data_IF_491004918356
#
_entry.id   IF_491004918356
#
_cell.length_a   1.000
_cell.length_b   1.000
_cell.length_c   1.000
_cell.angle_alpha   90.00
_cell.angle_beta   90.00
_cell.angle_gamma   90.00
#
_symmetry.space_group_name_H-M   'P 1'
#
loop_
_entity.id
_entity.type
_entity.pdbx_description
1 polymer ?
#
# COMPACT_ATOMS: atom_id res chain seq x y z
N UNK A 1 2.17 28.26 18.79
CA UNK A 1 1.52 28.38 18.58
C UNK A 1 0.75 27.48 18.79
N UNK A 2 -0.03 27.26 18.23
CA UNK A 2 -0.52 26.22 17.36
C UNK A 2 0.49 25.06 17.44
N UNK A 3 1.01 25.06 17.58
CA UNK A 3 1.62 23.61 16.71
C UNK A 3 1.09 22.62 17.06
N UNK A 4 0.86 22.63 18.65
CA UNK A 4 0.75 21.21 19.22
C UNK A 4 -0.37 20.98 19.53
N UNK A 5 -1.19 22.41 19.02
CA UNK A 5 -3.14 21.48 18.72
C UNK A 5 -2.87 21.35 17.39
N UNK A 6 -1.70 21.74 16.34
CA UNK A 6 -2.10 20.90 15.11
C UNK A 6 -1.56 19.78 14.58
N UNK A 7 -0.79 19.31 15.68
CA UNK A 7 -0.15 17.74 15.76
C UNK A 7 -1.47 17.01 16.60
N UNK A 8 -2.13 17.26 17.51
CA UNK A 8 -2.77 16.66 17.13
C UNK A 8 -4.13 16.42 17.06
N UNK A 9 -4.74 17.57 16.15
CA UNK A 9 -5.31 17.77 15.14
C UNK A 9 -4.81 16.96 13.85
N UNK A 10 -3.74 16.83 13.82
CA UNK A 10 -3.17 15.87 12.49
C UNK A 10 -3.54 14.55 12.83
N UNK A 11 -3.94 13.90 13.32
CA UNK A 11 -4.34 12.52 14.01
C UNK A 11 -5.40 12.47 13.24
N UNK A 12 -6.54 13.21 13.09
CA UNK A 12 -7.87 13.26 12.35
C UNK A 12 -7.40 14.08 10.76
N UNK A 13 -6.93 13.23 9.47
CA UNK A 13 -6.96 13.79 8.69
C UNK A 13 -8.46 14.42 8.13
N UNK A 14 -8.42 15.60 7.48
CA UNK A 14 -9.25 16.53 7.07
C UNK A 14 -9.66 15.71 5.15
N UNK A 15 -10.66 15.75 4.99
CA UNK A 15 -10.97 15.62 3.73
C UNK A 15 -10.17 15.90 2.21
N UNK A 16 -9.55 17.01 2.60
CA UNK A 16 -8.38 17.54 1.27
C UNK A 16 -7.17 16.79 1.63
N UNK A 17 -7.13 16.04 2.94
CA UNK A 17 -5.42 15.78 2.82
C UNK A 17 -5.56 14.37 1.94
N UNK A 18 -4.28 14.43 1.14
CA UNK A 18 -4.03 12.89 0.39
C UNK A 18 -3.73 11.76 1.28
N UNK A 19 -3.91 10.83 0.62
CA UNK A 19 -3.50 9.18 1.52
C UNK A 19 -2.45 8.69 0.77
N UNK A 20 -1.24 8.26 1.75
CA UNK A 20 0.17 7.58 0.87
C UNK A 20 -0.87 6.19 0.55
N UNK A 21 -0.08 5.74 -0.49
CA UNK A 21 -0.01 5.06 -1.01
C UNK A 21 1.91 4.36 -1.69
N UNK A 22 2.26 3.74 -1.26
CA UNK A 22 3.59 3.04 -1.50
C UNK A 22 4.18 2.07 -2.22
N UNK A 23 5.16 2.08 -2.97
CA UNK A 23 5.28 1.40 -3.96
C UNK A 23 6.63 0.70 -3.34
N UNK A 24 6.89 -0.82 -3.42
CA UNK A 24 7.80 -1.12 -2.84
C UNK A 24 8.37 -1.91 -3.58
N UNK A 25 9.99 -2.07 -4.29
CA UNK A 25 10.25 -2.82 -5.07
C UNK A 25 11.74 -2.67 -5.14
N UNK A 26 12.64 -3.36 -5.26
CA UNK A 26 13.87 -3.61 -5.33
C UNK A 26 14.30 -2.95 -6.91
N UNK A 27 14.03 -3.19 -7.69
CA UNK A 27 14.03 -2.47 -9.23
C UNK A 27 13.43 -0.82 -8.80
N UNK A 28 14.31 0.08 -9.50
CA UNK A 28 14.36 1.22 -8.97
C UNK A 28 13.76 1.68 -10.35
N UNK A 29 13.77 1.31 -11.50
CA UNK A 29 13.39 1.36 -13.15
C UNK A 29 11.34 0.89 -13.06
N UNK A 30 11.17 0.18 -12.16
CA UNK A 30 10.23 -0.49 -11.69
C UNK A 30 9.35 0.66 -10.68
N UNK A 31 9.81 0.90 -9.76
CA UNK A 31 9.10 2.16 -9.32
C UNK A 31 9.45 2.97 -9.50
N UNK A 32 9.93 4.00 -10.19
CA UNK A 32 10.09 5.44 -10.92
C UNK A 32 8.32 5.19 -12.02
N UNK A 33 8.47 4.01 -12.56
CA UNK A 33 7.46 4.08 -13.57
C UNK A 33 6.43 3.81 -13.17
N UNK A 34 6.09 3.07 -11.96
CA UNK A 34 4.75 2.91 -11.42
C UNK A 34 4.45 4.41 -10.51
N UNK A 35 5.75 5.24 -9.89
CA UNK A 35 5.14 6.28 -9.41
C UNK A 35 4.55 7.19 -9.88
N UNK A 36 5.22 7.49 -11.27
CA UNK A 36 5.03 8.24 -12.15
C UNK A 36 3.16 7.57 -12.80
N UNK A 37 3.05 6.44 -13.05
CA UNK A 37 1.83 6.44 -13.62
C UNK A 37 0.62 6.78 -12.33
N UNK A 38 0.92 6.26 -10.96
CA UNK A 38 -0.11 6.26 -10.37
C UNK A 38 -0.57 8.21 -10.12
N UNK A 39 1.07 9.03 -10.10
CA UNK A 39 0.78 10.13 -9.88
C UNK A 39 -0.19 10.86 -10.75
N UNK A 40 0.05 9.86 -12.05
CA UNK A 40 -0.57 11.22 -13.57
C UNK A 40 -2.74 10.53 -13.28
N UNK A 41 -2.40 9.54 -12.85
CA UNK A 41 -4.10 8.92 -13.24
C UNK A 41 -4.64 8.80 -12.08
N UNK A 42 -3.95 9.03 -10.85
CA UNK A 42 -5.16 9.13 -9.49
C UNK A 42 -4.72 9.99 -8.41
N UNK A 43 -6.08 11.04 -8.68
CA UNK A 43 -6.36 11.70 -7.62
C UNK A 43 -6.42 11.86 -5.73
N UNK A 44 -5.75 12.34 -5.09
CA UNK A 44 -6.46 12.26 -3.63
C UNK A 44 -5.53 11.39 -3.10
N UNK A 45 -4.39 11.19 -4.02
CA UNK A 45 -2.98 9.95 -3.20
C UNK A 45 -2.16 10.69 -3.04
N UNK A 46 -0.86 10.33 -2.22
CA UNK A 46 0.64 10.96 -2.35
C UNK A 46 1.29 9.64 -2.42
N UNK A 47 2.03 9.49 -3.69
CA UNK A 47 2.63 8.33 -3.71
C UNK A 47 3.86 8.30 -3.54
N UNK A 48 4.29 7.45 -2.76
CA UNK A 48 5.97 7.41 -2.24
C UNK A 48 6.17 5.79 -2.64
N UNK A 49 7.94 6.01 -3.22
CA UNK A 49 8.37 5.05 -3.71
C UNK A 49 9.64 4.33 -3.07
N UNK A 50 9.84 2.81 -2.69
CA UNK A 50 11.17 2.40 -1.50
C UNK A 50 11.45 1.08 -2.95
N UNK A 51 12.90 1.14 -2.93
CA UNK A 51 13.55 0.28 -2.73
C UNK A 51 13.87 -0.69 -2.49
N UNK A 52 13.72 -0.26 -0.98
CA UNK A 52 13.95 -1.39 0.21
C UNK A 52 12.99 -1.45 1.45
N UNK A 53 12.48 -2.61 1.44
CA UNK A 53 10.97 -2.76 2.37
C UNK A 53 11.32 -2.36 3.61
N UNK A 54 12.49 -2.73 4.13
CA UNK A 54 12.70 -1.72 5.47
C UNK A 54 12.76 -0.66 5.94
N UNK A 55 13.17 0.17 5.01
CA UNK A 55 12.50 1.46 4.69
C UNK A 55 11.33 2.16 4.53
N UNK A 56 10.67 1.04 3.52
CA UNK A 56 9.36 1.34 3.91
C UNK A 56 8.41 1.37 4.79
N UNK A 57 8.87 0.09 5.12
CA UNK A 57 7.87 -0.19 6.75
C UNK A 57 8.02 1.27 7.75
N UNK A 58 9.58 1.46 7.70
CA UNK A 58 9.73 2.92 8.50
C UNK A 58 9.04 3.85 8.72
N UNK A 59 8.83 4.41 7.23
CA UNK A 59 8.16 5.14 6.91
C UNK A 59 6.55 5.34 7.12
N UNK A 60 5.77 3.48 6.56
CA UNK A 60 4.79 3.40 7.42
C UNK A 60 4.27 3.23 8.71
N UNK A 61 5.26 3.45 9.83
CA UNK A 61 4.80 3.01 10.84
C UNK A 61 5.04 4.74 11.29
N UNK A 62 5.62 5.61 11.24
CA UNK A 62 5.70 7.11 11.26
C UNK A 62 4.44 7.40 10.67
N UNK A 63 3.74 6.59 9.55
CA UNK A 63 2.25 7.42 8.89
C UNK A 63 1.88 6.75 8.76
N UNK A 64 0.69 5.74 9.40
CA UNK A 64 -0.08 4.30 9.22
C UNK A 64 -1.42 5.22 9.50
N UNK A 65 -1.61 6.33 10.06
CA UNK A 65 -2.76 6.87 9.86
C UNK A 65 -3.56 6.94 8.54
N UNK A 66 -2.60 7.88 8.33
CA UNK A 66 -2.64 8.49 6.60
C UNK A 66 -1.95 7.49 5.50
N UNK A 67 -1.86 6.33 5.73
CA UNK A 67 -1.79 5.22 4.59
C UNK A 67 -3.10 4.42 4.09
N UNK A 68 -3.11 4.41 2.65
CA UNK A 68 -4.43 3.96 2.48
C UNK A 68 -4.26 2.76 1.80
N UNK A 69 -3.13 2.34 1.26
CA UNK A 69 -2.65 1.19 0.29
C UNK A 69 -0.92 1.34 0.61
N UNK A 70 -0.43 -0.48 0.56
CA UNK A 70 0.62 -0.31 0.62
C UNK A 70 1.01 -1.56 -1.19
N UNK A 71 1.78 -1.37 -1.83
CA UNK A 71 2.26 -2.34 -3.21
C UNK A 71 3.45 -2.38 -3.35
N UNK A 72 3.41 -4.22 -2.57
CA UNK A 72 4.68 -4.82 -3.29
C UNK A 72 5.42 -5.82 -3.90
N UNK A 73 6.58 -5.71 -4.06
CA UNK A 73 6.95 -6.50 -4.80
C UNK A 73 7.07 -8.42 -3.94
N UNK A 74 7.11 -9.42 -3.98
CA UNK A 74 6.86 -10.50 -3.55
C UNK A 74 8.58 -10.64 -3.09
N UNK A 75 9.85 -11.17 -4.15
CA UNK A 75 11.17 -11.08 -3.81
C UNK A 75 11.84 -9.27 -3.61
N UNK A 76 12.45 -9.44 -2.48
CA UNK A 76 13.22 -8.34 -2.52
C UNK A 76 14.20 -8.51 -1.17
N UNK A 77 15.47 -8.57 -1.30
CA UNK A 77 16.55 -8.56 0.14
C UNK A 77 16.15 -7.95 0.99
N UNK A 78 16.38 -9.02 1.82
CA UNK A 78 15.94 -8.44 3.36
C UNK A 78 14.70 -8.71 4.03
N UNK A 79 13.75 -8.41 3.55
CA UNK A 79 12.13 -8.78 3.89
C UNK A 79 11.73 -8.86 2.32
N UNK A 80 10.64 -9.94 2.19
CA UNK A 80 10.20 -10.17 1.46
C UNK A 80 8.57 -9.55 1.21
N UNK A 81 8.28 -9.80 -0.12
CA UNK A 81 6.48 -8.59 0.23
C UNK A 81 5.61 -9.26 1.02
N UNK A 82 5.69 -10.62 1.03
CA UNK A 82 4.35 -11.64 2.41
C UNK A 82 4.57 -10.67 3.41
N UNK A 83 5.92 -10.75 4.00
CA UNK A 83 6.14 -10.34 5.28
C UNK A 83 6.20 -8.52 5.88
N UNK A 84 6.35 -8.00 4.18
CA UNK A 84 6.69 -6.48 4.99
C UNK A 84 4.63 -6.40 4.85
N UNK A 85 3.80 -6.74 3.96
CA UNK A 85 2.65 -7.01 4.03
C UNK A 85 1.62 -7.35 5.46
N UNK A 86 2.46 -8.34 5.76
CA UNK A 86 1.68 -8.85 7.10
C UNK A 86 2.47 -7.90 8.14
N UNK A 87 3.31 -7.76 8.40
CA UNK A 87 3.68 -6.09 9.60
C UNK A 87 2.61 -4.80 8.60
N UNK A 88 2.45 -4.55 7.92
CA UNK A 88 1.55 -3.46 7.76
C UNK A 88 0.01 -3.95 8.41
N UNK A 89 -0.43 -4.66 7.65
CA UNK A 89 -1.95 -5.17 8.14
C UNK A 89 -1.47 -5.48 9.72
N UNK A 90 -0.91 -5.62 10.44
CA UNK A 90 -0.73 -6.23 11.52
C UNK A 90 -0.92 -4.83 12.21
N UNK A 91 -0.12 -3.69 12.11
CA UNK A 91 -0.16 -2.31 12.65
C UNK A 91 -1.77 -1.71 12.31
N UNK A 92 -1.99 -2.03 10.99
CA UNK A 92 -3.20 -1.20 10.88
C UNK A 92 -4.03 -1.80 9.38
N UNK A 93 -4.83 -2.34 10.05
CA UNK A 93 -5.61 -3.50 9.74
C UNK A 93 -6.76 -3.06 8.10
N UNK A 94 -6.64 -1.70 8.11
CA UNK A 94 -7.60 -0.86 7.25
C UNK A 94 -6.62 -0.39 5.84
N UNK A 95 -5.12 -0.67 6.50
CA UNK A 95 -4.37 -0.35 5.15
C UNK A 95 -4.88 -1.35 4.16
N UNK A 96 -4.79 -1.54 2.98
CA UNK A 96 -5.38 -2.31 1.76
C UNK A 96 -3.76 -2.66 0.93
N UNK A 97 -3.42 -4.23 0.72
CA UNK A 97 -2.53 -4.31 0.45
C UNK A 97 -2.53 -4.85 -0.90
N UNK A 98 -1.42 -4.88 -1.69
CA UNK A 98 -1.50 -5.52 -3.54
C UNK A 98 0.02 -6.19 -3.50
N UNK A 99 -0.09 -7.75 -3.71
CA UNK A 99 1.15 -8.14 -4.17
C UNK A 99 1.91 -8.08 -5.49
N UNK A 100 2.80 -7.84 -5.73
CA UNK A 100 3.24 -8.14 -6.92
C UNK A 100 4.03 -9.66 -7.41
N UNK A 101 3.59 -10.49 -8.34
CA UNK A 101 4.68 -11.18 -8.41
C UNK A 101 4.29 -12.15 -9.88
N UNK A 102 5.57 -12.63 -9.88
CA UNK A 102 5.76 -13.18 -11.36
C UNK A 102 5.48 -14.89 -11.25
N UNK A 103 4.83 -15.47 -9.79
CA UNK A 103 4.55 -16.69 -9.89
C UNK A 103 3.09 -16.62 -9.47
N UNK A 104 2.66 -18.17 -10.48
CA UNK A 104 1.36 -18.15 -9.70
C UNK A 104 1.24 -19.16 -8.49
N UNK A 105 0.49 -18.47 -7.39
CA UNK A 105 0.52 -18.70 -6.03
C UNK A 105 -0.64 -20.11 -5.86
N UNK A 106 -1.11 -20.57 -7.00
CA UNK A 106 -2.58 -21.04 -6.66
C UNK A 106 -2.44 -22.05 -5.41
N UNK A 107 -1.08 -22.71 -5.47
CA UNK A 107 -0.70 -23.99 -5.13
C UNK A 107 0.54 -23.63 -3.07
N UNK A 108 0.40 -22.44 -3.42
CA UNK A 108 1.47 -22.73 -2.40
C UNK A 108 0.53 -22.00 -0.92
N UNK A 109 0.64 -22.53 -0.13
CA UNK A 109 0.03 -23.05 1.21
C UNK A 109 -0.06 -21.62 1.95
N UNK A 110 1.19 -21.11 1.93
CA UNK A 110 1.52 -19.90 2.75
C UNK A 110 0.79 -19.08 2.00
N UNK A 111 0.82 -18.71 0.87
CA UNK A 111 0.28 -17.47 0.38
C UNK A 111 -1.38 -17.74 0.13
N UNK A 112 -2.13 -18.62 -0.17
CA UNK A 112 -2.94 -19.27 0.35
C UNK A 112 -4.01 -18.40 1.60
N UNK A 113 -3.01 -18.76 2.12
CA UNK A 113 -3.37 -18.95 4.65
C UNK A 113 -2.95 -17.22 4.32
N UNK A 114 -1.99 -16.20 3.84
CA UNK A 114 -2.41 -14.77 3.83
C UNK A 114 -3.73 -14.30 2.77
N UNK A 115 -3.66 -14.94 1.90
CA UNK A 115 -4.95 -14.59 1.67
C UNK A 115 -6.26 -14.69 2.05
N UNK A 116 -6.64 -15.77 2.58
CA UNK A 116 -7.38 -16.24 3.52
C UNK A 116 -7.82 -15.28 4.80
N UNK A 117 -6.51 -14.76 5.37
CA UNK A 117 -5.92 -14.00 6.69
C UNK A 117 -6.64 -12.61 6.31
N UNK A 118 -6.63 -12.31 4.73
CA UNK A 118 -6.60 -11.07 4.78
C UNK A 118 -5.15 -9.79 4.43
N UNK A 119 -3.99 -10.40 4.70
CA UNK A 119 -3.16 -10.23 4.71
C UNK A 119 -2.54 -9.46 3.19
N UNK A 120 -3.33 -10.21 2.23
CA UNK A 120 -2.89 -9.87 0.91
C UNK A 120 -4.25 -9.40 0.87
N UNK A 121 -5.05 -8.26 -0.02
CA UNK A 121 -6.06 -7.91 -0.42
C UNK A 121 -6.30 -8.21 -1.63
N UNK A 122 -5.55 -7.94 -2.54
CA UNK A 122 -4.99 -8.77 -3.66
C UNK A 122 -4.29 -8.67 -4.68
N UNK A 123 -3.81 -9.35 -6.02
CA UNK A 123 -2.32 -9.45 -6.63
C UNK A 123 -2.65 -8.81 -7.70
N UNK A 124 -1.29 -8.83 -8.60
CA UNK A 124 -1.45 -8.37 -9.72
C UNK A 124 -0.18 -9.51 -10.02
N UNK A 125 -0.38 -10.00 -11.13
CA UNK A 125 0.50 -10.69 -11.88
C UNK A 125 1.56 -9.78 -12.84
N UNK A 126 2.79 -10.71 -12.61
CA UNK A 126 4.02 -10.06 -13.60
C UNK A 126 3.74 -10.59 -15.36
N UNK A 127 3.85 -9.92 -16.25
CA UNK A 127 4.22 -8.21 -16.39
C UNK A 127 2.86 -7.30 -15.81
N UNK A 128 3.56 -6.43 -15.23
CA UNK A 128 2.24 -5.56 -14.92
C UNK A 128 2.35 -4.28 -15.77
N UNK A 129 1.37 -4.59 -16.55
CA UNK A 129 0.55 -3.29 -17.24
C UNK A 129 0.28 -1.85 -16.41
N UNK A 130 0.63 -0.52 -16.79
CA UNK A 130 -0.03 0.28 -16.22
C UNK A 130 -1.18 0.68 -16.17
N UNK A 131 -1.87 0.32 -17.18
CA UNK A 131 -3.30 0.22 -17.22
C UNK A 131 -4.25 -0.81 -15.93
N UNK A 132 -3.24 -1.74 -15.36
CA UNK A 132 -3.99 -3.03 -14.67
C UNK A 132 -3.71 -2.27 -13.30
N UNK A 133 -2.38 -1.59 -13.03
CA UNK A 133 -2.00 -1.25 -11.79
C UNK A 133 -2.59 -0.37 -11.28
N UNK A 134 -3.12 0.94 -12.26
CA UNK A 134 -3.84 2.02 -12.09
C UNK A 134 -5.53 1.40 -11.89
N UNK A 135 -6.04 0.41 -12.90
CA UNK A 135 -7.06 -0.07 -12.54
C UNK A 135 -7.20 -0.37 -10.90
N UNK A 136 -6.29 -1.59 -10.52
CA UNK A 136 -5.99 -1.92 -9.36
C UNK A 136 -5.97 -1.06 -7.67
N UNK A 137 -5.27 -0.19 -8.17
CA UNK A 137 -5.08 0.57 -7.17
C UNK A 137 -6.95 1.56 -7.07
N UNK A 138 -7.25 1.79 -7.85
CA UNK A 138 -8.40 2.94 -8.16
C UNK A 138 -9.63 1.47 -7.18
N UNK A 139 -9.32 0.58 -7.72
CA UNK A 139 -10.27 -0.29 -6.70
C UNK A 139 -10.33 0.03 -5.10
N UNK A 140 -9.08 -0.69 -5.34
CA UNK A 140 -8.32 -1.16 -3.56
C UNK A 140 -8.69 0.73 -2.97
N UNK A 141 -8.21 1.65 -3.33
CA UNK A 141 -8.35 2.84 -2.47
C UNK A 141 -9.59 2.86 -2.24
N UNK A 142 -10.99 2.54 -3.34
CA UNK A 142 -12.25 2.45 -2.78
C UNK A 142 -12.80 1.97 -2.07
N UNK A 143 -12.05 1.04 -2.04
CA UNK A 143 -12.44 -0.09 -0.71
C UNK A 143 -11.91 0.35 0.55
N UNK A 144 -10.92 1.23 0.55
CA UNK A 144 -10.76 1.75 1.79
C UNK A 144 -11.31 2.92 1.73
N UNK A 145 -11.53 3.92 1.00
CA UNK A 145 -12.41 5.05 1.55
C UNK A 145 -13.87 3.90 1.83
N UNK A 146 -14.18 3.51 1.49
CA UNK A 146 -15.50 2.66 2.10
C UNK A 146 -15.24 2.57 3.38
N UNK A 147 -14.19 1.81 3.88
CA UNK A 147 -14.17 1.40 5.08
C UNK A 147 -13.48 2.36 6.13
N UNK A 148 -13.12 3.52 5.60
CA UNK A 148 -12.96 4.62 6.74
C UNK A 148 -14.53 5.21 7.00
N UNK A 149 -15.13 5.64 6.11
CA UNK A 149 -16.24 6.17 6.06
C UNK A 149 -17.21 5.41 7.14
N UNK A 150 -17.51 4.42 6.56
CA UNK A 150 -17.96 2.65 7.86
C UNK A 150 -17.57 3.76 9.41
N UNK A 151 -16.25 3.71 9.42
CA UNK A 151 -15.69 4.05 11.11
C UNK A 151 -16.27 5.47 11.13
N UNK A 152 -16.47 6.04 10.64
CA UNK A 152 -16.84 7.64 10.99
C UNK A 152 -18.47 7.74 11.78
N UNK A 153 -19.31 6.37 11.16
CA UNK A 153 -20.43 6.63 11.32
C UNK A 153 -20.70 5.53 12.77
#
# INVERSE_FOLDING_TARGET
MESGALESAASVLNENESRFVSIVDDDIDITELFHEALCENINGISVVAFNDPIIAFEHFTENKHRYALMISDLRMPGLNGLELLKKVKGANHIVRTILTTAYNYDEDELFQKYIKEGVIDSTIEKPVTLIRLCQRVREEFQKYELATQKGKS
#
